data_IF_041558177697
#
_entry.id   IF_041558177697
#
_cell.length_a   1.000
_cell.length_b   1.000
_cell.length_c   1.000
_cell.angle_alpha   90.00
_cell.angle_beta   90.00
_cell.angle_gamma   90.00
#
_symmetry.space_group_name_H-M   'P 1'
#
loop_
_entity.id
_entity.type
_entity.pdbx_description
1 polymer ?
#
# COMPACT_ATOMS: atom_id res chain seq x y z
N UNK A 1 -43.17 45.49 28.14
CA UNK A 1 -44.37 44.99 26.91
C UNK A 1 -43.70 43.18 26.72
N UNK A 2 -44.89 42.64 26.58
CA UNK A 2 -44.43 41.25 26.67
C UNK A 2 -45.48 41.24 25.14
N UNK A 3 -45.63 39.87 24.56
CA UNK A 3 -46.11 38.68 23.59
C UNK A 3 -46.27 38.88 22.32
N UNK A 4 -45.78 38.16 21.28
CA UNK A 4 -46.41 37.52 20.86
C UNK A 4 -45.77 36.18 20.02
N UNK A 5 -46.15 35.22 20.12
CA UNK A 5 -45.15 33.31 19.47
C UNK A 5 -46.07 33.70 18.03
N UNK A 6 -45.49 33.16 17.00
CA UNK A 6 -45.35 32.44 15.87
C UNK A 6 -44.69 30.68 16.02
N UNK A 7 -45.79 29.90 15.95
CA UNK A 7 -46.04 27.93 16.02
C UNK A 7 -44.80 28.22 14.30
N UNK A 8 -44.15 27.21 14.22
CA UNK A 8 -43.85 26.35 12.61
C UNK A 8 -43.05 25.18 12.62
N UNK A 9 -43.71 24.24 12.92
CA UNK A 9 -42.89 22.87 12.93
C UNK A 9 -43.01 22.47 11.53
N UNK A 10 -41.96 22.35 11.03
CA UNK A 10 -41.43 21.43 9.42
C UNK A 10 -40.68 20.11 10.22
N UNK A 11 -40.98 19.53 10.74
CA UNK A 11 -40.33 18.09 10.59
C UNK A 11 -41.08 17.18 9.06
N UNK A 12 -40.16 17.27 8.49
CA UNK A 12 -40.29 16.59 7.06
C UNK A 12 -39.76 15.35 7.78
N UNK A 13 -40.23 14.19 7.36
CA UNK A 13 -40.67 12.52 7.70
C UNK A 13 -38.99 12.11 6.94
N UNK A 14 -38.31 11.72 7.31
CA UNK A 14 -37.47 10.71 7.03
C UNK A 14 -37.65 9.42 5.82
N UNK A 15 -37.59 9.47 4.89
CA UNK A 15 -37.89 8.73 4.16
C UNK A 15 -37.44 6.83 4.09
N UNK A 16 -38.15 6.22 4.78
CA UNK A 16 -37.37 4.78 5.32
C UNK A 16 -36.78 4.35 3.74
N UNK A 17 -35.35 4.58 3.92
CA UNK A 17 -34.49 3.62 3.20
C UNK A 17 -34.50 2.11 3.60
N UNK A 18 -35.62 1.47 2.14
CA UNK A 18 -35.21 -0.34 2.38
C UNK A 18 -33.78 -0.40 1.29
N UNK A 19 -33.38 -1.35 1.89
CA UNK A 19 -32.13 -1.85 0.92
C UNK A 19 -32.83 -2.99 -0.46
N UNK A 20 -32.01 -2.32 -1.65
CA UNK A 20 -32.86 -2.96 -3.17
C UNK A 20 -32.01 -4.40 -2.80
N UNK A 21 -32.76 -5.50 -2.46
CA UNK A 21 -32.52 -6.86 -2.86
C UNK A 21 -31.92 -7.08 -4.26
N UNK A 22 -30.74 -7.29 -4.35
CA UNK A 22 -30.33 -7.99 -5.61
C UNK A 22 -30.83 -9.23 -6.42
N UNK A 23 -31.33 -8.92 -7.33
CA UNK A 23 -32.08 -10.00 -8.33
C UNK A 23 -30.92 -11.73 -8.20
N UNK A 24 -31.40 -12.50 -7.75
CA UNK A 24 -31.31 -14.19 -7.93
C UNK A 24 -30.65 -13.87 -8.92
N UNK A 25 -29.30 -14.53 -9.45
CA UNK A 25 -28.41 -14.77 -10.53
C UNK A 25 -29.08 -15.82 -11.66
N UNK A 26 -30.71 -16.37 -11.18
CA UNK A 26 -31.27 -17.44 -12.37
C UNK A 26 -32.38 -16.59 -13.27
N UNK A 27 -32.13 -15.18 -12.87
CA UNK A 27 -33.04 -14.20 -13.80
C UNK A 27 -32.06 -13.73 -15.80
N UNK A 28 -31.45 -14.03 -15.22
CA UNK A 28 -30.33 -13.39 -16.26
C UNK A 28 -30.37 -14.51 -17.71
N UNK A 29 -30.48 -15.35 -18.01
CA UNK A 29 -30.40 -16.40 -19.08
C UNK A 29 -32.16 -16.45 -19.73
N UNK A 30 -33.07 -15.83 -19.85
CA UNK A 30 -33.80 -15.86 -20.93
C UNK A 30 -33.92 -15.01 -22.00
N UNK A 31 -33.66 -15.32 -23.62
CA UNK A 31 -33.43 -14.43 -24.59
C UNK A 31 -32.29 -13.85 -25.16
N UNK A 32 -31.24 -14.33 -25.05
CA UNK A 32 -29.81 -14.12 -26.48
C UNK A 32 -30.37 -14.99 -27.40
N UNK A 33 -30.65 -14.69 -28.58
CA UNK A 33 -31.16 -15.00 -30.30
C UNK A 33 -30.08 -15.58 -30.42
N UNK A 34 -28.86 -15.39 -30.28
CA UNK A 34 -27.27 -15.68 -30.57
C UNK A 34 -26.47 -16.37 -30.19
N UNK A 35 -26.78 -17.43 -29.50
CA UNK A 35 -26.50 -18.66 -28.07
C UNK A 35 -26.60 -19.90 -29.69
N UNK A 36 -27.79 -19.91 -30.22
CA UNK A 36 -28.48 -21.12 -30.01
C UNK A 36 -27.28 -22.04 -31.69
N UNK A 37 -26.38 -21.87 -31.76
CA UNK A 37 -25.58 -22.39 -32.80
C UNK A 37 -24.17 -22.53 -32.80
N UNK A 38 -23.76 -22.69 -30.94
CA UNK A 38 -22.19 -22.88 -31.09
C UNK A 38 -22.11 -23.84 -30.13
N UNK A 39 -21.61 -24.84 -31.31
CA UNK A 39 -20.62 -26.47 -30.55
C UNK A 39 -19.88 -26.19 -29.49
N UNK A 40 -20.25 -27.50 -28.32
CA UNK A 40 -19.25 -27.40 -27.56
C UNK A 40 -17.89 -26.84 -28.00
N UNK A 41 -17.17 -25.90 -27.34
CA UNK A 41 -15.92 -26.36 -27.41
C UNK A 41 -14.97 -27.41 -26.16
N UNK A 42 -14.74 -28.44 -26.98
CA UNK A 42 -14.06 -29.42 -26.31
C UNK A 42 -12.37 -28.89 -25.73
N UNK A 43 -12.37 -28.72 -24.34
CA UNK A 43 -11.21 -28.26 -23.61
C UNK A 43 -10.37 -29.24 -23.82
N UNK A 44 -9.24 -28.88 -24.23
CA UNK A 44 -7.85 -30.20 -24.58
C UNK A 44 -7.33 -30.76 -22.94
N UNK A 45 -7.20 -31.67 -23.20
CA UNK A 45 -7.12 -32.09 -21.85
C UNK A 45 -5.52 -31.29 -21.58
N UNK A 46 -5.57 -31.04 -19.85
CA UNK A 46 -5.44 -30.36 -19.07
C UNK A 46 -3.85 -31.57 -18.75
N UNK A 47 -2.68 -30.69 -19.51
CA UNK A 47 -1.46 -31.61 -18.93
C UNK A 47 -1.20 -31.20 -17.72
N UNK A 48 -1.13 -32.45 -17.16
CA UNK A 48 -0.47 -32.05 -15.21
C UNK A 48 0.69 -31.72 -15.21
N UNK A 49 -0.18 -30.47 -14.14
CA UNK A 49 1.64 -29.45 -13.93
C UNK A 49 2.63 -30.45 -13.53
N UNK A 50 3.68 -30.45 -14.08
CA UNK A 50 4.72 -31.57 -13.86
C UNK A 50 5.23 -30.50 -11.95
N UNK A 51 4.85 -31.58 -11.14
CA UNK A 51 5.16 -31.18 -10.07
C UNK A 51 7.08 -31.11 -10.17
N UNK A 52 7.82 -30.03 -10.93
CA UNK A 52 9.20 -29.62 -10.35
C UNK A 52 9.30 -30.20 -8.67
N UNK A 53 9.87 -31.22 -8.80
CA UNK A 53 10.78 -31.55 -7.44
C UNK A 53 12.30 -31.09 -7.06
N UNK A 54 12.08 -29.74 -6.88
CA UNK A 54 13.17 -28.77 -6.60
C UNK A 54 13.63 -30.02 -5.63
N UNK A 55 15.05 -30.51 -6.26
CA UNK A 55 16.19 -31.30 -5.23
C UNK A 55 16.00 -30.91 -3.49
N UNK A 56 15.75 -32.02 -3.01
CA UNK A 56 15.47 -32.02 -1.34
C UNK A 56 16.21 -30.76 -0.97
N UNK A 57 16.53 -29.62 -0.34
CA UNK A 57 17.45 -29.00 0.58
C UNK A 57 17.02 -30.17 2.25
N UNK A 58 18.42 -30.14 2.65
CA UNK A 58 18.15 -31.14 3.98
C UNK A 58 17.96 -29.93 5.12
N UNK A 59 17.52 -30.75 6.04
CA UNK A 59 16.46 -30.10 6.37
C UNK A 59 17.44 -29.24 7.65
N UNK A 60 17.72 -28.15 8.32
CA UNK A 60 17.78 -27.32 9.62
C UNK A 60 17.76 -25.61 9.42
N UNK A 61 16.67 -25.35 9.02
CA UNK A 61 16.48 -23.85 9.42
C UNK A 61 14.99 -23.14 9.12
N UNK A 62 14.64 -23.01 10.38
CA UNK A 62 13.10 -22.45 10.26
C UNK A 62 13.72 -20.75 10.38
N UNK A 63 14.03 -20.59 9.26
CA UNK A 63 14.78 -19.55 9.00
C UNK A 63 13.82 -18.91 7.61
N UNK A 64 13.34 -17.43 7.73
CA UNK A 64 12.78 -17.09 6.24
C UNK A 64 13.71 -16.37 5.32
N UNK A 65 13.24 -16.76 4.18
CA UNK A 65 14.15 -16.19 3.01
C UNK A 65 13.36 -15.57 2.44
N UNK A 66 14.08 -13.87 2.65
CA UNK A 66 13.05 -12.68 1.80
C UNK A 66 14.54 -12.85 0.26
N UNK A 67 13.65 -12.92 -0.87
CA UNK A 67 13.84 -12.82 -1.93
C UNK A 67 13.31 -11.40 -2.82
N UNK A 68 14.29 -10.45 -2.54
CA UNK A 68 13.63 -9.46 -3.08
C UNK A 68 15.19 -8.61 -3.81
N UNK A 69 14.31 -7.47 -4.42
CA UNK A 69 15.97 -6.09 -5.38
C UNK A 69 16.58 -5.88 -4.57
N UNK A 70 17.91 -5.95 -4.46
CA UNK A 70 19.24 -5.37 -4.34
C UNK A 70 19.17 -3.90 -3.80
N UNK A 71 19.73 -3.33 -3.00
CA UNK A 71 19.70 -1.65 -2.90
C UNK A 71 18.69 -0.92 -3.20
N UNK A 72 17.26 -1.65 -3.09
CA UNK A 72 16.22 -0.68 -2.68
C UNK A 72 15.08 -1.11 -1.68
N UNK A 73 14.60 -0.09 -0.68
CA UNK A 73 13.64 -0.71 -0.22
C UNK A 73 12.45 -1.39 -0.75
N UNK A 74 11.73 -0.73 -1.60
CA UNK A 74 10.58 -1.62 -2.57
C UNK A 74 9.56 -1.73 -1.73
N UNK A 75 9.07 -2.91 -2.02
CA UNK A 75 8.01 -3.62 -1.20
C UNK A 75 8.68 -4.94 -0.06
N UNK A 76 9.96 -5.18 -0.35
CA UNK A 76 10.88 -5.70 0.57
C UNK A 76 10.96 -5.15 1.76
N UNK A 77 10.64 -4.15 2.09
CA UNK A 77 10.57 -3.32 3.67
C UNK A 77 10.00 -3.63 3.79
N UNK A 78 8.61 -3.50 3.67
CA UNK A 78 7.27 -3.86 4.73
C UNK A 78 7.69 -4.77 5.07
N UNK A 79 7.46 -6.38 4.51
CA UNK A 79 8.41 -7.35 4.98
C UNK A 79 9.47 -7.68 5.85
N UNK A 80 10.35 -6.89 5.90
CA UNK A 80 11.87 -6.56 6.34
C UNK A 80 11.08 -5.63 7.65
N UNK A 81 10.63 -5.10 7.63
CA UNK A 81 9.36 -4.56 8.81
C UNK A 81 9.12 -5.12 10.11
N UNK A 82 8.47 -6.46 9.64
CA UNK A 82 7.64 -7.23 10.17
C UNK A 82 8.70 -8.22 10.90
N UNK A 83 9.40 -8.70 10.20
CA UNK A 83 10.65 -10.24 10.34
C UNK A 83 11.33 -8.93 11.86
N UNK A 84 11.61 -7.95 11.72
CA UNK A 84 12.92 -7.03 12.51
C UNK A 84 11.76 -6.72 13.73
N UNK A 85 10.86 -5.89 13.56
CA UNK A 85 9.58 -6.29 14.74
C UNK A 85 9.62 -7.04 15.58
N UNK A 86 9.42 -8.40 15.02
CA UNK A 86 8.88 -9.32 15.36
C UNK A 86 10.39 -9.98 16.41
N UNK A 87 11.83 -10.13 15.68
CA UNK A 87 12.82 -10.50 16.84
C UNK A 87 13.38 -12.04 15.40
N UNK A 88 12.63 -11.87 14.49
CA UNK A 88 12.46 -13.40 13.22
C UNK A 88 13.60 -13.32 12.82
N UNK A 89 14.51 -14.30 13.14
CA UNK A 89 15.67 -14.30 11.88
C UNK A 89 15.81 -14.57 10.61
N UNK A 90 15.98 -13.84 9.54
CA UNK A 90 15.87 -14.04 8.40
C UNK A 90 16.70 -13.83 7.56
N UNK A 91 16.86 -14.82 5.85
CA UNK A 91 17.84 -14.17 5.02
C UNK A 91 17.33 -13.82 4.58
N UNK A 92 18.32 -12.46 3.90
CA UNK A 92 17.57 -11.55 3.31
C UNK A 92 18.33 -11.79 1.30
N UNK A 93 18.10 -11.93 0.55
CA UNK A 93 19.08 -12.10 -0.62
C UNK A 93 19.31 -11.08 -1.10
N UNK A 94 18.53 -9.83 -0.92
CA UNK A 94 18.83 -8.58 -1.66
C UNK A 94 20.30 -8.17 -1.07
N UNK A 95 21.17 -8.68 -0.22
CA UNK A 95 22.54 -8.23 0.05
C UNK A 95 23.29 -9.52 -0.44
N UNK A 96 23.02 -10.15 -1.31
CA UNK A 96 24.39 -11.19 -1.24
C UNK A 96 24.56 -11.29 -2.82
N UNK A 97 25.57 -11.67 -3.49
CA UNK A 97 26.39 -11.53 -4.93
C UNK A 97 25.41 -12.29 -5.47
N UNK A 98 24.83 -13.27 -5.05
CA UNK A 98 23.67 -14.15 -6.46
C UNK A 98 22.24 -13.56 -5.89
N UNK A 99 22.00 -12.05 -5.73
CA UNK A 99 20.74 -11.69 -5.30
C UNK A 99 19.72 -11.56 -7.07
N UNK A 100 20.69 -11.36 -7.95
CA UNK A 100 19.89 -10.94 -8.94
C UNK A 100 19.32 -12.73 -9.76
N UNK A 101 20.65 -13.53 -9.76
CA UNK A 101 20.07 -15.08 -9.94
C UNK A 101 19.24 -15.85 -9.30
N UNK A 102 18.84 -15.38 -7.56
CA UNK A 102 18.06 -15.74 -7.10
C UNK A 102 16.43 -15.21 -7.69
N UNK A 103 16.60 -13.87 -8.08
CA UNK A 103 15.37 -13.26 -8.45
C UNK A 103 15.03 -14.03 -9.46
N UNK A 104 16.00 -14.40 -10.35
CA UNK A 104 15.87 -14.90 -12.00
C UNK A 104 15.48 -16.15 -12.05
N UNK A 105 15.68 -17.03 -11.16
CA UNK A 105 15.33 -18.30 -10.51
C UNK A 105 13.68 -18.09 -10.11
N UNK A 106 13.55 -17.24 -9.41
CA UNK A 106 12.32 -17.36 -9.16
C UNK A 106 11.25 -16.74 -10.01
N UNK A 107 11.47 -15.95 -10.93
CA UNK A 107 10.75 -15.55 -11.93
C UNK A 107 10.56 -16.61 -13.20
N UNK A 108 11.39 -17.32 -13.63
CA UNK A 108 11.32 -18.81 -14.21
C UNK A 108 11.60 -18.00 -15.52
N UNK A 109 12.42 -17.49 -15.88
CA UNK A 109 12.63 -16.79 -17.39
C UNK A 109 11.48 -15.82 -17.55
N UNK A 110 10.29 -15.66 -17.10
CA UNK A 110 9.89 -14.67 -18.09
C UNK A 110 10.02 -13.17 -17.39
N UNK A 111 10.29 -12.13 -17.91
CA UNK A 111 10.43 -10.83 -17.28
C UNK A 111 9.15 -10.18 -16.76
N UNK A 112 8.52 -10.51 -15.57
CA UNK A 112 6.95 -9.87 -15.51
C UNK A 112 7.85 -8.80 -14.63
N UNK A 113 7.21 -7.83 -15.09
CA UNK A 113 7.46 -6.24 -14.50
C UNK A 113 6.31 -6.02 -13.48
N UNK A 114 7.00 -6.17 -12.01
CA UNK A 114 6.23 -5.77 -10.63
C UNK A 114 5.58 -4.90 -10.98
N UNK A 115 3.89 -4.76 -10.91
CA UNK A 115 2.77 -3.37 -11.67
C UNK A 115 2.60 -3.08 -10.14
N UNK A 116 2.85 -1.44 -9.51
CA UNK A 116 2.52 -0.64 -8.18
C UNK A 116 1.39 -0.26 -8.23
N UNK A 117 0.52 -1.21 -8.21
CA UNK A 117 -0.67 -0.05 -7.06
C UNK A 117 -0.10 0.81 -6.32
N UNK A 118 0.50 1.58 -6.20
CA UNK A 118 1.22 2.77 -5.30
C UNK A 118 0.84 4.22 -5.89
N UNK A 119 0.08 5.15 -5.80
CA UNK A 119 -0.33 6.05 -5.76
C UNK A 119 0.71 7.14 -5.57
N UNK A 120 2.10 6.95 -4.78
CA UNK A 120 3.19 7.54 -4.56
C UNK A 120 4.08 7.48 -5.88
N UNK A 121 4.07 6.12 -6.87
CA UNK A 121 5.14 5.85 -7.49
C UNK A 121 4.23 6.60 -9.13
N UNK A 122 3.10 6.86 -8.93
CA UNK A 122 2.99 7.33 -9.82
C UNK A 122 2.96 8.93 -10.21
N UNK A 123 3.37 9.43 -9.15
CA UNK A 123 3.94 10.37 -9.32
C UNK A 123 5.10 10.61 -10.08
N UNK A 124 6.03 9.88 -10.54
CA UNK A 124 7.21 10.08 -11.14
C UNK A 124 6.84 9.12 -12.53
N UNK A 125 6.12 7.93 -12.51
CA UNK A 125 5.77 7.38 -13.56
C UNK A 125 4.17 7.25 -13.83
N UNK A 126 3.42 8.05 -14.30
CA UNK A 126 2.05 7.82 -14.62
C UNK A 126 1.48 7.48 -15.96
N UNK A 127 2.29 7.39 -16.90
CA UNK A 127 2.30 7.07 -17.90
C UNK A 127 2.43 5.40 -17.89
N UNK A 128 3.76 5.32 -18.09
CA UNK A 128 4.66 4.17 -18.11
C UNK A 128 5.69 3.58 -16.72
N UNK A 129 5.63 2.85 -16.61
CA UNK A 129 7.02 2.31 -15.73
C UNK A 129 8.16 1.95 -16.30
N UNK A 130 7.90 1.40 -17.51
CA UNK A 130 8.70 0.92 -18.42
C UNK A 130 9.80 2.64 -18.53
N UNK A 131 8.92 3.36 -19.22
CA UNK A 131 9.20 4.91 -19.60
C UNK A 131 10.01 5.36 -18.48
N UNK A 132 11.09 5.90 -19.01
CA UNK A 132 12.23 7.22 -17.99
C UNK A 132 11.18 7.91 -17.32
N UNK A 133 11.56 8.43 -16.58
CA UNK A 133 11.01 9.73 -15.88
C UNK A 133 11.05 10.91 -16.64
N UNK A 134 12.13 10.93 -17.60
CA UNK A 134 12.31 12.56 -18.68
C UNK A 134 11.41 12.42 -19.86
N UNK A 135 10.63 11.52 -19.97
CA UNK A 135 9.78 10.90 -21.46
C UNK A 135 8.78 11.15 -20.57
N UNK A 136 8.22 11.40 -19.18
CA UNK A 136 7.00 11.49 -18.92
C UNK A 136 6.69 12.91 -17.63
N UNK A 137 7.48 13.68 -17.19
CA UNK A 137 7.90 14.67 -16.34
C UNK A 137 6.36 15.46 -16.40
N UNK A 138 6.09 15.62 -17.85
CA UNK A 138 4.50 16.61 -17.90
C UNK A 138 3.72 16.54 -17.27
N UNK A 139 3.17 14.93 -17.24
CA UNK A 139 2.41 14.36 -16.65
C UNK A 139 2.57 14.02 -15.24
N UNK A 140 4.17 13.48 -14.89
CA UNK A 140 4.13 13.73 -13.86
C UNK A 140 3.46 14.63 -12.52
N UNK A 141 4.06 15.65 -13.39
CA UNK A 141 4.25 16.95 -12.79
C UNK A 141 2.40 17.43 -12.32
N UNK A 142 1.54 17.06 -13.70
CA UNK A 142 0.00 17.10 -13.42
C UNK A 142 -0.44 15.74 -12.23
N UNK A 143 0.22 15.01 -12.51
CA UNK A 143 -0.42 14.10 -12.09
C UNK A 143 0.14 14.39 -9.52
N UNK A 144 1.34 14.61 -9.65
CA UNK A 144 1.76 15.13 -8.39
C UNK A 144 0.82 16.28 -7.93
N UNK A 145 0.00 17.42 -8.75
CA UNK A 145 -0.60 18.10 -8.54
C UNK A 145 -1.55 17.84 -7.78
N UNK A 146 -2.49 17.05 -8.07
CA UNK A 146 -3.24 16.20 -8.03
C UNK A 146 -3.54 15.37 -6.89
N UNK A 147 -2.06 14.45 -6.65
CA UNK A 147 -1.59 13.88 -5.91
C UNK A 147 -1.69 14.41 -4.31
N UNK A 148 -0.72 15.51 -4.15
CA UNK A 148 -0.20 16.60 -3.03
C UNK A 148 -1.74 17.18 -2.76
N UNK A 149 -2.38 17.96 -3.43
CA UNK A 149 -3.58 18.25 -3.23
C UNK A 149 -5.00 18.40 -2.79
N UNK A 150 -4.58 16.74 -3.40
CA UNK A 150 -6.02 15.83 -3.01
C UNK A 150 -5.57 14.69 -2.43
N UNK A 151 -4.90 13.96 -2.85
CA UNK A 151 -4.81 12.44 -2.40
C UNK A 151 -3.89 12.25 -1.17
N UNK A 152 -3.08 13.28 -1.27
CA UNK A 152 -2.38 12.69 0.05
C UNK A 152 -2.83 13.43 1.46
N UNK A 153 -3.64 14.33 1.21
CA UNK A 153 -4.39 14.80 2.63
C UNK A 153 -5.90 13.78 2.72
N UNK A 154 -6.10 13.31 1.59
CA UNK A 154 -7.47 12.04 1.71
C UNK A 154 -6.80 11.39 3.15
N UNK A 155 -5.84 10.49 1.89
CA UNK A 155 -5.13 9.66 3.20
C UNK A 155 -4.59 10.00 4.82
N UNK A 156 -4.14 11.15 4.87
CA UNK A 156 -3.67 11.65 6.06
C UNK A 156 -5.13 11.28 7.65
N UNK A 157 -6.36 12.14 6.11
CA UNK A 157 -7.51 12.45 6.95
C UNK A 157 -7.99 11.19 7.47
N UNK A 158 -7.94 10.23 6.34
CA UNK A 158 -8.36 8.72 6.63
C UNK A 158 -7.96 7.66 8.13
N UNK A 159 -6.51 7.85 7.91
CA UNK A 159 -5.82 7.28 9.01
C UNK A 159 -5.93 7.75 9.83
N UNK A 160 -5.53 9.37 10.35
CA UNK A 160 -6.47 9.95 11.51
C UNK A 160 -7.47 9.54 12.17
N UNK A 161 -8.62 9.40 10.78
CA UNK A 161 -9.88 9.03 11.66
C UNK A 161 -9.76 7.61 12.38
N UNK A 162 -9.04 6.93 11.51
CA UNK A 162 -8.81 5.51 11.87
C UNK A 162 -8.32 5.61 12.86
N UNK A 163 -7.04 6.48 13.46
CA UNK A 163 -6.84 6.44 15.00
C UNK A 163 -7.54 7.20 15.78
N UNK A 164 -8.64 7.91 15.65
CA UNK A 164 -9.48 8.44 16.30
C UNK A 164 -10.99 7.58 16.93
N UNK A 165 -11.09 6.34 16.00
CA UNK A 165 -12.05 5.37 15.95
C UNK A 165 -11.79 4.59 17.61
N UNK A 166 -13.06 4.26 17.88
CA UNK A 166 -12.96 3.47 19.39
C UNK A 166 -11.95 2.22 19.40
N UNK A 167 -12.54 1.53 17.91
CA UNK A 167 -11.52 0.29 17.69
C UNK A 167 -10.01 0.60 17.70
N UNK A 168 -8.98 1.91 17.61
CA UNK A 168 -7.80 2.05 18.18
C UNK A 168 -7.41 1.73 19.13
N UNK A 169 -8.53 1.65 20.18
CA UNK A 169 -7.58 1.40 21.61
C UNK A 169 -6.91 2.51 22.36
N UNK A 170 -6.33 2.16 23.66
CA UNK A 170 -5.56 3.24 24.41
C UNK A 170 -3.69 2.79 23.15
N UNK A 171 -3.49 4.30 23.22
CA UNK A 171 -2.09 4.24 22.48
C UNK A 171 -2.29 5.29 21.10
N UNK A 172 -0.84 5.27 20.25
CA UNK A 172 -0.91 5.57 18.87
C UNK A 172 -1.05 4.83 18.11
N UNK A 173 -1.93 3.29 18.24
CA UNK A 173 -1.85 2.34 17.38
C UNK A 173 -3.16 2.20 16.66
N UNK A 174 -3.36 1.07 15.19
CA UNK A 174 -4.43 1.78 14.28
C UNK A 174 -5.51 0.84 14.91
N UNK A 175 -5.35 -0.04 15.78
CA UNK A 175 -6.21 -1.50 16.11
C UNK A 175 -6.12 -2.11 17.59
N UNK A 176 -6.81 -1.98 18.52
CA UNK A 176 -6.96 -2.86 19.74
C UNK A 176 -5.91 -2.51 20.56
N UNK A 177 -5.86 -1.45 20.59
CA UNK A 177 -4.46 -0.67 21.44
C UNK A 177 -2.98 -1.39 21.55
N UNK A 178 -2.86 -2.25 20.33
CA UNK A 178 -1.34 -2.82 20.14
C UNK A 178 -0.64 -2.68 18.95
N UNK A 179 0.60 -2.61 19.21
CA UNK A 179 1.32 -2.50 17.77
C UNK A 179 0.39 -3.81 16.36
N UNK A 180 0.60 -3.47 15.46
CA UNK A 180 0.03 -4.36 14.19
C UNK A 180 0.83 -4.61 13.23
N UNK A 181 1.19 -5.34 12.31
CA UNK A 181 1.53 -5.26 10.75
C UNK A 181 0.90 -3.67 10.39
N UNK A 182 -0.37 -3.87 10.22
CA UNK A 182 -1.13 -2.60 9.46
C UNK A 182 0.02 -1.30 10.29
N UNK A 183 0.55 -1.08 11.39
CA UNK A 183 0.53 -0.13 12.09
C UNK A 183 2.35 0.35 11.01
N UNK A 184 3.07 -0.98 11.21
CA UNK A 184 4.51 -0.87 10.33
C UNK A 184 3.84 -0.31 8.47
N UNK A 185 3.38 -0.76 8.17
CA UNK A 185 2.60 -0.07 6.59
C UNK A 185 2.74 0.83 6.47
N UNK A 186 1.63 0.98 7.41
CA UNK A 186 1.42 3.07 7.32
C UNK A 186 2.76 3.27 7.97
N UNK A 187 3.48 3.48 8.88
CA UNK A 187 4.70 3.87 9.12
C UNK A 187 5.88 3.89 7.75
N UNK A 188 5.82 3.08 7.45
CA UNK A 188 6.60 2.71 6.28
C UNK A 188 6.26 3.49 4.94
N UNK A 189 5.48 3.81 4.56
CA UNK A 189 4.42 4.78 3.74
C UNK A 189 4.30 5.68 4.32
N UNK A 190 4.66 6.22 5.45
CA UNK A 190 4.30 7.93 5.50
C UNK A 190 6.42 7.70 5.92
N UNK A 191 7.13 7.12 5.67
CA UNK A 191 8.59 7.03 5.83
C UNK A 191 8.98 7.55 4.37
N UNK A 192 8.15 6.77 3.14
CA UNK A 192 8.61 6.96 1.98
C UNK A 192 7.61 8.15 1.10
N UNK A 193 6.88 8.88 1.87
CA UNK A 193 6.19 10.01 1.37
C UNK A 193 6.78 10.91 1.98
N UNK A 194 7.36 11.27 3.18
CA UNK A 194 8.01 11.75 3.60
C UNK A 194 9.73 12.15 3.06
N UNK A 195 10.51 11.29 2.73
CA UNK A 195 11.52 11.68 1.57
C UNK A 195 10.98 11.50 0.59
N UNK A 196 9.52 11.53 -0.14
CA UNK A 196 9.42 12.05 -1.32
C UNK A 196 8.95 13.43 -1.66
N UNK A 197 8.35 13.62 -0.66
CA UNK A 197 7.45 15.14 -0.92
C UNK A 197 8.07 16.03 0.42
N UNK A 198 8.99 16.27 1.24
CA UNK A 198 9.44 16.79 2.02
C UNK A 198 8.79 17.88 2.93
N UNK A 199 8.69 18.74 1.67
CA UNK A 199 8.57 20.16 1.41
C UNK A 199 6.56 20.18 1.87
N UNK A 200 5.82 18.95 1.62
CA UNK A 200 4.61 18.56 1.88
C UNK A 200 4.04 18.19 2.51
N UNK A 201 4.99 17.29 3.25
CA UNK A 201 5.09 16.55 4.63
C UNK A 201 5.44 17.66 5.80
N UNK A 202 5.71 18.34 5.43
CA UNK A 202 6.31 19.68 6.59
C UNK A 202 5.04 20.25 6.81
N UNK A 203 4.52 20.73 5.61
CA UNK A 203 3.05 21.37 5.79
C UNK A 203 2.20 20.52 6.07
N UNK A 204 2.09 19.46 6.21
CA UNK A 204 1.23 18.54 6.30
C UNK A 204 1.11 18.55 8.11
N UNK A 205 2.64 18.12 8.65
CA UNK A 205 2.44 18.20 10.12
C UNK A 205 2.40 19.72 11.06
N UNK A 206 2.86 20.72 10.14
CA UNK A 206 2.45 22.31 11.04
C UNK A 206 0.97 22.19 10.80
N UNK A 207 0.31 21.91 9.81
CA UNK A 207 -1.05 22.05 9.78
C UNK A 207 -2.35 21.88 11.23
N UNK A 208 -1.42 20.95 12.13
CA UNK A 208 -1.78 20.35 12.88
C UNK A 208 -3.18 19.03 12.71
N UNK A 209 -2.90 18.76 11.93
CA UNK A 209 -4.70 18.11 11.62
C UNK A 209 -4.52 16.64 11.71
N UNK A 210 -3.23 16.67 11.51
CA UNK A 210 -2.81 15.13 11.44
C UNK A 210 -2.03 14.19 12.64
N UNK A 211 -2.11 14.92 13.90
CA UNK A 211 -1.25 14.57 15.47
C UNK A 211 -1.62 13.13 15.58
N UNK A 212 -2.43 12.76 15.42
CA UNK A 212 -2.23 11.26 15.79
C UNK A 212 -1.64 10.18 14.69
N UNK A 213 -1.54 10.87 13.53
CA UNK A 213 -0.56 9.98 12.61
C UNK A 213 0.62 10.39 12.73
N UNK A 214 1.33 11.41 13.31
CA UNK A 214 2.58 11.60 13.34
C UNK A 214 2.75 10.88 14.63
N UNK A 215 1.83 11.05 15.66
CA UNK A 215 2.33 10.22 16.55
C UNK A 215 2.63 8.67 16.46
N UNK A 216 1.94 8.25 15.89
CA UNK A 216 2.22 6.61 15.63
C UNK A 216 3.33 6.60 14.64
N UNK A 217 3.84 7.29 13.52
CA UNK A 217 4.95 7.37 13.06
C UNK A 217 6.05 7.61 14.35
N UNK A 218 6.15 8.39 15.27
CA UNK A 218 7.06 8.71 16.01
C UNK A 218 7.53 7.36 17.01
N UNK A 219 5.73 6.69 17.32
CA UNK A 219 6.68 5.82 18.39
C UNK A 219 6.41 4.26 17.49
N UNK A 220 6.25 3.74 16.40
CA UNK A 220 7.24 3.01 15.14
C UNK A 220 8.61 2.98 15.37
N UNK A 221 9.06 4.16 15.19
CA UNK A 221 10.39 4.61 14.95
C UNK A 221 11.42 4.55 16.26
N UNK A 222 10.54 4.61 17.31
CA UNK A 222 11.15 4.32 18.68
C UNK A 222 11.28 3.17 19.50
N UNK A 223 10.75 1.96 18.77
CA UNK A 223 10.18 0.45 19.08
C UNK A 223 11.74 0.16 18.79
N UNK A 224 12.06 -0.47 19.88
CA UNK A 224 13.54 -1.00 20.32
C UNK A 224 14.28 -1.68 18.87
N UNK A 225 13.59 -2.69 18.24
CA UNK A 225 14.05 -3.40 17.52
C UNK A 225 13.82 -3.15 16.13
N UNK A 226 12.50 -1.99 15.78
CA UNK A 226 12.52 -1.09 14.41
C UNK A 226 13.88 -0.13 14.73
N UNK A 227 14.15 1.09 16.10
CA UNK A 227 14.75 1.63 16.13
C UNK A 227 16.34 1.28 16.02
N UNK A 228 16.73 -0.56 16.47
CA UNK A 228 18.06 -0.71 16.07
C UNK A 228 18.09 -1.06 14.55
N UNK A 229 17.19 -1.41 13.85
CA UNK A 229 17.10 -1.90 12.39
C UNK A 229 17.21 -1.04 11.65
N UNK A 230 16.19 0.26 11.60
CA UNK A 230 17.08 1.37 10.88
C UNK A 230 17.91 2.24 11.46
N UNK A 231 18.97 1.94 12.43
CA UNK A 231 20.32 1.87 12.25
C UNK A 231 21.49 1.70 11.91
N UNK A 232 20.61 0.38 11.53
CA UNK A 232 21.73 -0.19 11.04
C UNK A 232 21.65 -0.50 9.36
N UNK A 233 23.37 -1.40 8.37
CA UNK A 233 23.43 -1.21 7.26
C UNK A 233 22.26 -2.35 6.65
N UNK A 234 21.40 -3.15 7.64
CA UNK A 234 20.47 -3.58 7.20
C UNK A 234 19.40 -2.69 6.21
N UNK A 235 18.97 -2.05 7.48
CA UNK A 235 18.15 -1.07 6.47
C UNK A 235 18.55 -0.11 4.65
N UNK A 236 17.80 -0.35 4.18
CA UNK A 236 18.21 -0.10 2.44
C UNK A 236 17.49 1.32 2.52
N UNK A 237 18.57 2.43 1.65
CA UNK A 237 18.48 3.91 1.88
C UNK A 237 17.32 3.94 0.47
N UNK A 238 16.57 4.71 0.09
CA UNK A 238 15.50 5.46 -0.59
C UNK A 238 16.46 5.67 -1.82
N UNK A 239 16.38 5.39 -2.99
CA UNK A 239 16.97 5.52 -4.72
C UNK A 239 16.19 5.79 -5.64
N UNK A 240 16.20 5.04 -6.40
CA UNK A 240 15.36 5.18 -7.52
C UNK A 240 14.21 3.95 -7.38
N UNK A 241 13.73 3.97 -6.24
CA UNK A 241 12.64 2.89 -6.24
C UNK A 241 11.17 3.51 -6.43
N UNK A 242 10.14 2.87 -5.14
CA UNK A 242 9.05 3.40 -5.01
C UNK A 242 8.75 4.98 -4.93
N UNK A 243 9.64 5.17 -3.68
CA UNK A 243 9.72 6.29 -3.41
C UNK A 243 10.79 7.38 -4.11
N UNK A 244 10.85 8.04 -4.53
CA UNK A 244 11.94 9.31 -4.88
C UNK A 244 11.47 10.28 -4.92
N UNK A 245 12.85 11.62 -4.89
CA UNK A 245 12.89 12.35 -4.76
C UNK A 245 12.91 13.25 -5.84
N UNK A 246 12.06 14.24 -6.61
CA UNK A 246 12.70 14.86 -7.79
C UNK A 246 12.21 16.60 -7.27
N UNK A 247 12.80 17.24 -7.15
CA UNK A 247 12.62 18.64 -6.31
C UNK A 247 11.70 19.31 -7.00
N UNK A 248 11.35 19.26 -8.38
CA UNK A 248 10.65 19.70 -9.34
C UNK A 248 9.40 19.09 -8.60
N UNK A 249 8.56 18.28 -8.26
CA UNK A 249 7.40 17.56 -7.41
C UNK A 249 7.20 17.73 -6.66
N UNK A 250 8.38 18.12 -5.59
CA UNK A 250 8.12 18.53 -3.85
C UNK A 250 7.50 20.15 -3.96
N UNK A 251 6.00 19.75 -4.56
CA UNK A 251 5.00 21.37 -4.61
C UNK A 251 4.08 20.71 -3.12
N UNK A 252 3.93 22.48 -2.88
CA UNK A 252 3.07 22.72 -1.43
C UNK A 252 2.03 23.66 -1.81
#
# INVERSE_FOLDING_TARGET
MPIRAIRGSLLSPIRNFRPRTLPRQSALQKHNPALKHRKPISLPNLVPIRQRHSPAMSSNSNEFQLIYWPGLPGRGEFVRLALEEAGIAYKDTARQADCIAAMQAQLGGTRWSPHPLSLVHNTHHPIDIQLYYDDQKTEALRYTRAYVGSRLPKYLAYFESVLAAPTSGEGPWLYGGKLTYADLVLYHGLDGVQFSFPKAMVKAKESGKYGKVFALYEAVKERPNIKAYLASERRQKYSNGIYRYYAELDIV
#
